data_IF_073820619265
#
_entry.id   IF_073820619265
#
_cell.length_a   1.000
_cell.length_b   1.000
_cell.length_c   1.000
_cell.angle_alpha   90.00
_cell.angle_beta   90.00
_cell.angle_gamma   90.00
#
_symmetry.space_group_name_H-M   'P 1'
#
loop_
_entity.id
_entity.type
_entity.pdbx_description
1 polymer ?
#
# COMPACT_ATOMS: atom_id res chain seq x y z
N UNK A 1 17.26 -25.73 0.17
CA UNK A 1 16.82 -24.21 1.20
C UNK A 1 16.88 -24.12 2.53
N UNK A 2 16.71 -25.39 3.27
CA UNK A 2 16.23 -25.21 4.84
C UNK A 2 17.86 -25.10 5.41
N UNK A 3 18.20 -24.40 6.15
CA UNK A 3 19.18 -24.49 7.24
C UNK A 3 20.12 -23.34 6.76
N UNK A 4 20.31 -22.97 5.68
CA UNK A 4 20.70 -21.14 5.35
C UNK A 4 19.84 -20.25 6.37
N UNK A 5 21.09 -19.77 6.97
CA UNK A 5 20.40 -18.62 7.64
C UNK A 5 20.50 -17.42 6.22
N UNK A 6 19.23 -17.07 6.30
CA UNK A 6 18.66 -15.97 5.71
C UNK A 6 18.34 -14.49 6.08
N UNK A 7 19.30 -13.40 5.80
CA UNK A 7 19.04 -11.77 6.13
C UNK A 7 18.03 -11.01 5.34
N UNK A 8 17.16 -10.58 5.74
CA UNK A 8 16.01 -9.72 5.26
C UNK A 8 16.84 -8.26 5.10
N UNK A 9 16.80 -7.52 3.97
CA UNK A 9 17.02 -6.44 3.86
C UNK A 9 16.21 -5.45 2.81
N UNK A 10 16.20 -4.49 3.89
CA UNK A 10 14.67 -3.58 3.26
C UNK A 10 15.35 -2.62 2.76
N UNK A 11 14.54 -1.79 1.58
CA UNK A 11 14.98 -1.45 0.66
C UNK A 11 15.37 -0.14 1.74
N UNK A 12 14.15 0.62 2.45
CA UNK A 12 14.11 1.92 3.26
C UNK A 12 15.57 1.77 4.34
N UNK A 13 15.66 0.90 4.76
CA UNK A 13 16.73 0.58 5.57
C UNK A 13 18.30 0.89 4.95
N UNK A 14 18.24 1.29 3.23
CA UNK A 14 19.59 1.31 2.71
C UNK A 14 19.75 2.79 2.48
N UNK A 15 18.20 3.20 1.81
CA UNK A 15 18.08 4.37 1.13
C UNK A 15 16.71 4.79 1.74
N UNK A 16 16.71 5.80 2.70
CA UNK A 16 15.64 6.82 3.13
C UNK A 16 14.55 7.13 1.83
N UNK A 17 15.09 7.41 0.51
CA UNK A 17 14.89 7.89 -0.56
C UNK A 17 13.49 6.35 -0.84
N UNK A 18 14.60 5.52 -0.70
CA UNK A 18 13.38 4.11 -1.11
C UNK A 18 12.35 3.81 -0.26
N UNK A 19 11.63 4.44 0.59
CA UNK A 19 11.13 4.40 1.98
C UNK A 19 9.37 5.09 1.03
N UNK A 20 9.10 4.10 0.27
CA UNK A 20 8.13 4.78 -1.12
C UNK A 20 6.75 3.89 -0.65
N UNK A 21 5.42 4.38 -1.19
CA UNK A 21 4.53 3.85 -1.13
C UNK A 21 4.23 2.71 -2.31
N UNK A 22 4.20 1.51 -2.06
CA UNK A 22 4.35 0.33 -2.60
C UNK A 22 3.47 -0.61 -1.92
N UNK A 23 2.70 -1.74 -2.36
CA UNK A 23 1.90 -1.07 -3.60
C UNK A 23 0.85 0.25 -3.27
N UNK A 24 0.45 0.41 -4.37
CA UNK A 24 -0.47 1.21 -4.44
C UNK A 24 -1.90 1.49 -5.39
N UNK A 25 -3.38 1.70 -4.81
CA UNK A 25 -4.37 0.95 -5.60
C UNK A 25 -4.47 2.66 -6.61
N UNK A 26 -4.62 2.60 -8.03
CA UNK A 26 -4.45 3.67 -8.60
C UNK A 26 -6.30 3.38 -9.90
N UNK A 27 -6.65 4.57 -10.42
CA UNK A 27 -7.80 4.74 -10.70
C UNK A 27 -7.32 5.67 -12.23
N UNK A 28 -8.28 5.47 -13.26
CA UNK A 28 -7.96 6.66 -14.07
C UNK A 28 -8.56 9.09 -13.67
N UNK A 29 -7.90 9.69 -14.27
CA UNK A 29 -8.71 10.75 -14.13
C UNK A 29 -10.41 11.12 -14.48
N UNK A 30 -10.65 10.18 -15.57
CA UNK A 30 -11.68 10.01 -15.79
C UNK A 30 -13.10 9.25 -15.15
N UNK A 31 -12.29 8.14 -14.34
CA UNK A 31 -13.47 7.77 -12.92
C UNK A 31 -13.22 9.08 -11.93
N UNK A 32 -12.49 9.42 -11.47
CA UNK A 32 -12.32 10.61 -10.58
C UNK A 32 -12.80 11.50 -10.70
N UNK A 33 -13.18 12.00 -12.46
CA UNK A 33 -13.85 13.25 -12.86
C UNK A 33 -15.51 12.79 -12.79
N UNK A 34 -15.43 11.74 -13.72
CA UNK A 34 -16.99 12.03 -14.50
C UNK A 34 -17.78 10.36 -13.10
N UNK A 35 -17.10 9.98 -12.59
CA UNK A 35 -17.16 8.63 -11.79
C UNK A 35 -17.20 8.82 -10.35
N UNK A 36 -17.47 9.90 -9.73
CA UNK A 36 -16.31 10.33 -8.17
C UNK A 36 -17.18 9.26 -6.96
N UNK A 37 -18.25 9.47 -7.65
CA UNK A 37 -19.43 8.28 -6.23
C UNK A 37 -18.69 6.91 -6.55
N UNK A 38 -18.49 6.48 -7.53
CA UNK A 38 -17.81 5.01 -7.53
C UNK A 38 -16.45 4.66 -7.23
N UNK A 39 -15.76 5.73 -7.38
CA UNK A 39 -14.49 5.87 -6.46
C UNK A 39 -14.41 5.93 -5.06
N UNK A 40 -15.08 6.67 -4.64
CA UNK A 40 -15.56 6.97 -2.93
C UNK A 40 -15.74 5.62 -2.57
N UNK A 41 -16.93 5.06 -3.36
CA UNK A 41 -18.09 4.08 -2.31
C UNK A 41 -16.79 2.63 -2.91
N UNK A 42 -15.86 2.55 -3.69
CA UNK A 42 -14.88 1.82 -3.95
C UNK A 42 -13.46 2.00 -2.38
N UNK A 43 -13.21 3.07 -2.43
CA UNK A 43 -12.23 3.40 -1.61
C UNK A 43 -13.32 3.24 -0.22
N UNK A 44 -14.47 3.50 0.57
CA UNK A 44 -14.64 2.96 1.63
C UNK A 44 -15.20 1.74 2.10
N UNK A 45 -15.25 0.93 1.04
CA UNK A 45 -15.07 -0.90 1.11
C UNK A 45 -14.19 -1.18 1.79
N UNK A 46 -12.99 -0.74 0.28
CA UNK A 46 -11.69 -1.21 0.69
C UNK A 46 -10.95 -1.02 1.66
N UNK A 47 -11.17 0.16 2.26
CA UNK A 47 -10.95 0.63 3.60
C UNK A 47 -11.72 -0.18 4.53
N UNK A 48 -12.76 -0.09 4.81
CA UNK A 48 -13.49 -1.54 5.80
C UNK A 48 -12.71 -2.71 5.91
N UNK A 49 -12.08 -3.06 4.64
CA UNK A 49 -11.40 -4.44 4.28
C UNK A 49 -9.96 -4.82 4.80
N UNK A 50 -9.63 -3.38 5.07
CA UNK A 50 -8.05 -3.53 5.43
C UNK A 50 -8.10 -3.05 6.91
N UNK A 51 -8.80 -2.21 7.24
CA UNK A 51 -9.38 -2.34 8.92
C UNK A 51 -9.98 -3.46 9.76
N UNK A 52 -10.74 -4.42 9.09
CA UNK A 52 -11.14 -5.93 9.02
C UNK A 52 -9.82 -6.61 9.07
N UNK A 53 -9.08 -6.65 8.43
CA UNK A 53 -7.77 -7.20 8.00
C UNK A 53 -6.54 -7.14 8.87
N UNK A 54 -6.83 -5.78 9.72
CA UNK A 54 -5.65 -4.98 10.81
C UNK A 54 -5.95 -5.70 11.99
N UNK A 55 -7.36 -5.56 12.26
CA UNK A 55 -7.79 -6.06 13.67
C UNK A 55 -8.05 -7.81 13.64
N UNK A 56 -8.35 -8.20 12.21
CA UNK A 56 -8.33 -9.77 12.45
C UNK A 56 -7.85 -10.69 11.51
N UNK A 57 -6.44 -10.59 11.69
CA UNK A 57 -5.22 -11.16 10.89
C UNK A 57 -5.47 -12.50 10.71
N UNK A 58 -6.17 -13.43 11.59
CA UNK A 58 -6.17 -15.19 11.21
C UNK A 58 -7.49 -15.16 10.49
N UNK A 59 -8.34 -14.21 10.56
CA UNK A 59 -9.72 -14.58 9.91
C UNK A 59 -9.69 -14.20 8.72
N UNK A 60 -9.08 -13.04 8.47
CA UNK A 60 -8.27 -12.32 7.19
C UNK A 60 -7.35 -13.35 5.95
N UNK A 61 -6.76 -13.83 6.45
CA UNK A 61 -5.65 -15.00 6.39
C UNK A 61 -6.92 -15.94 5.72
N UNK A 62 -7.77 -16.45 6.36
CA UNK A 62 -8.34 -17.93 6.50
C UNK A 62 -9.48 -17.20 4.88
N UNK A 63 -10.05 -16.44 5.23
CA UNK A 63 -11.06 -15.31 3.76
C UNK A 63 -9.87 -15.39 2.37
N UNK A 64 -8.70 -15.15 2.84
CA UNK A 64 -7.76 -15.67 1.17
C UNK A 64 -8.04 -16.71 1.19
N UNK A 65 -7.68 -17.77 2.25
CA UNK A 65 -7.08 -19.27 1.48
C UNK A 65 -8.76 -19.47 1.22
N UNK A 66 -9.62 -19.08 1.54
CA UNK A 66 -10.98 -19.66 1.27
C UNK A 66 -10.93 -19.40 -0.46
N UNK A 67 -10.42 -18.21 -1.00
CA UNK A 67 -10.60 -17.79 -2.57
C UNK A 67 -9.36 -17.87 -3.59
N UNK A 68 -8.34 -18.04 -2.66
CA UNK A 68 -7.17 -18.97 -2.94
C UNK A 68 -6.16 -19.96 -2.62
N UNK A 69 -6.64 -21.27 -3.11
CA UNK A 69 -6.46 -22.58 -2.07
C UNK A 69 -5.46 -22.81 -2.39
N UNK A 70 -4.88 -22.47 -3.38
CA UNK A 70 -3.18 -22.98 -3.86
C UNK A 70 -1.99 -22.19 -2.93
N UNK A 71 -2.34 -21.26 -2.47
CA UNK A 71 -1.68 -20.74 -1.13
C UNK A 71 -1.17 -21.65 -0.40
N UNK A 72 0.06 -21.54 0.28
CA UNK A 72 0.50 -21.81 0.90
C UNK A 72 0.02 -21.61 2.74
N UNK A 73 -0.90 -22.22 3.29
CA UNK A 73 -1.83 -21.73 4.41
C UNK A 73 -0.74 -21.30 5.59
N UNK A 74 0.40 -21.74 5.77
CA UNK A 74 1.61 -21.50 6.66
C UNK A 74 1.75 -19.75 6.66
N UNK A 75 2.58 -19.80 5.49
CA UNK A 75 2.46 -18.37 4.98
C UNK A 75 2.03 -17.56 5.19
N UNK A 76 0.67 -17.75 4.43
CA UNK A 76 -0.42 -16.87 4.44
C UNK A 76 -0.36 -15.96 6.22
N UNK A 77 -0.87 -17.31 6.61
CA UNK A 77 -1.08 -16.97 8.04
C UNK A 77 -0.17 -16.05 8.75
N UNK A 78 1.07 -16.80 8.73
CA UNK A 78 2.18 -15.48 9.32
C UNK A 78 2.93 -14.06 8.62
N UNK A 79 2.54 -14.13 7.69
CA UNK A 79 2.06 -12.85 6.45
C UNK A 79 1.30 -12.03 6.74
N UNK A 80 -0.15 -12.28 6.88
CA UNK A 80 -1.13 -11.64 7.81
C UNK A 80 -0.87 -11.03 9.04
N UNK A 81 -0.47 -12.18 10.12
CA UNK A 81 0.09 -11.65 11.81
C UNK A 81 0.81 -10.31 11.19
N UNK A 82 2.05 -10.54 10.43
CA UNK A 82 3.13 -8.98 10.05
C UNK A 82 2.41 -8.26 9.44
N UNK A 83 1.59 -8.17 8.09
CA UNK A 83 1.14 -7.24 7.70
C UNK A 83 0.10 -6.53 8.35
N UNK A 84 -0.62 -7.21 8.81
CA UNK A 84 -2.19 -6.24 9.59
C UNK A 84 -1.08 -4.97 10.36
N UNK A 85 0.22 -4.97 11.29
CA UNK A 85 0.82 -4.49 11.85
C UNK A 85 1.04 -3.11 10.73
N UNK A 86 1.05 -3.65 9.09
CA UNK A 86 2.13 -2.44 8.64
C UNK A 86 0.88 -1.84 7.04
N UNK A 87 -0.08 -2.58 7.41
CA UNK A 87 -0.87 -2.21 6.08
C UNK A 87 -1.73 -0.53 6.30
N UNK A 88 -1.62 0.11 7.79
CA UNK A 88 -1.36 1.53 8.37
C UNK A 88 -0.47 2.13 9.13
N UNK A 89 0.30 1.23 9.79
CA UNK A 89 1.48 1.29 10.70
C UNK A 89 1.20 2.85 11.90
N UNK A 90 2.20 3.95 11.32
CA UNK A 90 1.87 4.87 12.12
C UNK A 90 1.11 6.17 11.36
N UNK A 91 0.36 5.79 10.53
CA UNK A 91 -0.42 6.85 9.93
C UNK A 91 -1.96 6.81 10.36
N UNK A 92 -2.27 8.04 10.49
CA UNK A 92 -3.71 8.44 11.23
C UNK A 92 -4.66 7.99 10.69
N UNK A 93 -4.87 7.52 9.54
CA UNK A 93 -5.77 6.25 9.03
C UNK A 93 -5.30 5.23 8.04
N UNK A 94 -5.58 4.43 7.69
CA UNK A 94 -5.09 3.37 6.56
C UNK A 94 -5.37 4.11 4.96
N UNK A 95 -4.73 4.38 4.06
CA UNK A 95 -4.73 5.03 2.75
C UNK A 95 -4.61 6.03 2.53
N UNK A 96 -3.77 6.74 4.01
CA UNK A 96 -3.07 7.74 3.82
C UNK A 96 -2.08 8.47 3.15
N UNK A 97 -2.06 9.29 2.12
CA UNK A 97 -0.48 9.47 1.56
C UNK A 97 0.11 10.63 1.80
N UNK A 98 1.18 11.22 2.36
CA UNK A 98 1.97 12.13 2.10
C UNK A 98 2.52 12.89 1.28
N UNK A 99 2.55 13.93 0.88
CA UNK A 99 3.22 14.77 -0.39
C UNK A 99 4.44 14.25 -0.39
N UNK A 100 4.82 14.96 0.89
CA UNK A 100 6.67 14.80 0.80
C UNK A 100 7.39 13.23 0.90
N UNK A 101 6.72 12.22 0.36
CA UNK A 101 7.16 10.54 0.19
C UNK A 101 7.27 10.94 -1.08
N UNK A 102 5.77 11.15 -2.33
CA UNK A 102 5.81 11.23 -2.97
C UNK A 102 7.01 12.10 -4.01
N UNK A 103 7.44 13.11 -3.46
CA UNK A 103 8.49 14.36 -3.54
C UNK A 103 10.01 13.75 -3.61
N UNK A 104 9.83 13.10 -2.22
CA UNK A 104 11.48 12.08 -1.70
C UNK A 104 11.66 11.32 -3.06
N UNK A 105 10.92 10.38 -3.20
CA UNK A 105 11.01 9.18 -4.15
C UNK A 105 10.91 9.84 -5.66
N UNK A 106 10.31 10.64 -6.08
CA UNK A 106 10.13 11.39 -7.40
C UNK A 106 11.80 12.28 -7.74
N UNK A 107 12.38 12.91 -6.96
CA UNK A 107 13.47 13.65 -6.64
C UNK A 107 14.57 12.77 -6.93
N UNK A 108 14.69 11.62 -6.00
CA UNK A 108 15.91 10.38 -6.09
C UNK A 108 15.56 9.78 -7.75
N UNK A 109 14.58 9.85 -8.35
CA UNK A 109 14.31 9.02 -9.18
C UNK A 109 15.15 9.88 -10.53
N UNK A 110 14.69 11.20 -10.46
CA UNK A 110 15.36 12.56 -11.02
C UNK A 110 16.75 12.23 -10.93
N UNK A 111 17.19 12.39 -9.63
CA UNK A 111 18.97 12.61 -9.52
C UNK A 111 19.29 11.52 -9.89
N UNK A 112 18.79 10.54 -9.86
CA UNK A 112 19.33 8.93 -10.88
C UNK A 112 19.53 8.83 -12.12
N UNK A 113 18.49 9.46 -12.54
CA UNK A 113 18.68 10.12 -14.32
C UNK A 113 17.75 8.79 -15.03
N UNK A 114 16.26 8.64 -13.85
CA UNK A 114 15.67 7.48 -14.30
C UNK A 114 14.38 8.20 -14.53
N UNK A 115 14.16 9.42 -14.55
CA UNK A 115 13.09 10.07 -15.17
C UNK A 115 13.43 11.18 -16.32
N UNK A 116 12.86 11.04 -17.38
CA UNK A 116 12.64 12.57 -18.32
C UNK A 116 12.54 13.67 -17.97
N UNK A 117 11.75 13.77 -17.26
CA UNK A 117 11.38 15.36 -16.52
C UNK A 117 10.93 14.94 -15.40
N UNK A 118 10.52 16.06 -14.50
CA UNK A 118 10.31 16.27 -13.13
C UNK A 118 8.35 15.95 -13.09
N UNK A 119 8.38 15.23 -12.65
CA UNK A 119 6.87 14.78 -11.94
C UNK A 119 5.96 15.88 -11.23
N UNK A 120 4.92 16.20 -11.70
CA UNK A 120 3.97 16.94 -10.50
C UNK A 120 3.40 15.74 -9.76
N UNK A 121 3.86 15.91 -8.55
CA UNK A 121 3.32 15.18 -7.28
C UNK A 121 2.06 15.06 -6.46
N UNK A 122 1.80 16.65 -7.00
CA UNK A 122 -0.02 17.15 -6.52
C UNK A 122 -0.97 16.43 -7.21
N UNK A 123 -0.48 15.64 -8.30
CA UNK A 123 -1.55 15.12 -10.19
C UNK A 123 -0.98 13.37 -9.55
N UNK A 124 -0.29 13.48 -8.78
CA UNK A 124 0.00 11.89 -8.53
C UNK A 124 -0.45 10.66 -7.57
N UNK A 125 -0.98 11.46 -6.84
CA UNK A 125 -2.05 10.81 -5.83
C UNK A 125 -3.03 12.14 -5.29
N UNK A 126 -4.39 11.44 -4.57
CA UNK A 126 -5.33 12.16 -3.82
C UNK A 126 -5.54 11.83 -2.53
N UNK A 127 -6.14 12.33 -1.40
CA UNK A 127 -6.36 11.73 -0.63
C UNK A 127 -7.60 12.14 -0.15
N UNK A 128 -8.53 12.54 -1.44
CA UNK A 128 -9.80 12.67 -1.29
C UNK A 128 -11.05 12.33 -1.27
N UNK A 129 -11.07 10.99 -1.69
CA UNK A 129 -11.48 9.22 -2.10
C UNK A 129 -11.54 8.67 -0.77
N UNK A 130 -10.65 9.18 0.06
CA UNK A 130 -10.66 8.45 1.88
C UNK A 130 -11.61 8.26 2.72
N UNK A 131 -12.73 7.45 3.46
CA UNK A 131 -13.80 7.92 3.95
C UNK A 131 -13.14 8.44 4.96
N UNK A 132 -14.64 9.50 5.42
CA UNK A 132 -14.27 10.09 6.71
C UNK A 132 -14.53 9.51 7.95
N UNK A 133 -13.67 9.99 8.77
CA UNK A 133 -13.52 9.56 10.21
C UNK A 133 -14.72 10.32 10.83
#
# INVERSE_FOLDING_TARGET
RRGMKINTIFLRDLDPDLDNYTPVLVTNEDHIKNKADLVKRFMAATAKGYEFAISNPDEAADLLLKNAPELNKDLVKRSQEWLSKEYQSDAPQWGIQKKEVWERYANWMMDKNLLPKRIDVEQAFTNDFLPQK
#
